data_IF_975791979130
#
_entry.id   IF_975791979130
#
_cell.length_a   1.000
_cell.length_b   1.000
_cell.length_c   1.000
_cell.angle_alpha   90.00
_cell.angle_beta   90.00
_cell.angle_gamma   90.00
#
_symmetry.space_group_name_H-M   'P 1'
#
loop_
_entity.id
_entity.type
_entity.pdbx_description
1 polymer ?
#
# COMPACT_ATOMS: atom_id res chain seq x y z
N UNK A 1 11.40 1.96 9.53
CA UNK A 1 12.07 0.63 10.29
C UNK A 1 10.85 -0.14 10.68
N UNK A 2 10.88 -0.82 11.63
CA UNK A 2 9.96 -1.50 12.11
C UNK A 2 9.07 -0.85 13.53
N UNK A 3 7.94 -0.82 13.48
CA UNK A 3 7.25 -0.44 14.72
C UNK A 3 7.89 -1.41 16.24
N UNK A 4 8.91 -0.49 16.72
CA UNK A 4 9.50 -0.90 18.38
C UNK A 4 8.68 -0.12 19.18
N UNK A 5 8.22 -1.00 20.52
CA UNK A 5 7.74 -0.54 21.89
C UNK A 5 8.53 0.51 22.62
N UNK A 6 9.49 1.14 21.89
CA UNK A 6 10.33 2.49 22.68
C UNK A 6 9.04 3.47 21.70
N UNK A 7 8.77 3.21 20.59
CA UNK A 7 8.59 4.01 19.24
C UNK A 7 7.15 5.01 20.21
N UNK A 8 7.74 6.40 20.04
CA UNK A 8 6.98 7.69 20.88
C UNK A 8 5.66 7.90 19.95
N UNK A 9 4.41 7.47 19.54
CA UNK A 9 2.99 7.71 18.98
C UNK A 9 2.12 8.52 19.34
N UNK A 10 2.42 9.42 20.51
CA UNK A 10 1.98 10.44 21.23
C UNK A 10 1.85 11.61 20.18
N UNK A 11 0.75 12.44 20.05
CA UNK A 11 0.53 13.41 19.43
C UNK A 11 0.54 13.10 18.21
N UNK A 12 0.45 11.83 17.58
CA UNK A 12 0.93 11.83 16.17
C UNK A 12 -0.92 11.71 15.69
N UNK A 13 -0.66 12.75 14.34
CA UNK A 13 -1.74 13.38 13.82
C UNK A 13 -1.92 13.72 12.28
N UNK A 14 -2.15 12.28 11.59
CA UNK A 14 -2.76 12.68 9.96
C UNK A 14 -4.00 13.26 9.47
N UNK A 15 -4.52 13.90 10.43
CA UNK A 15 -6.18 14.87 10.13
C UNK A 15 -7.12 13.85 9.95
N UNK A 16 -6.83 12.05 9.70
CA UNK A 16 -7.80 11.11 9.59
C UNK A 16 -7.88 10.47 11.07
N UNK A 17 -8.74 10.66 11.47
CA UNK A 17 -9.20 10.29 13.24
C UNK A 17 -9.04 8.66 13.40
N UNK A 18 -9.44 7.66 12.73
CA UNK A 18 -9.51 6.59 12.23
C UNK A 18 -7.95 5.89 12.17
N UNK A 19 -7.04 6.52 11.61
CA UNK A 19 -5.34 6.09 10.92
C UNK A 19 -4.61 6.42 12.53
N UNK A 20 -4.93 7.50 13.46
CA UNK A 20 -4.59 8.03 14.60
C UNK A 20 -4.59 6.99 15.39
N UNK A 21 -6.15 6.69 15.93
CA UNK A 21 -6.34 6.00 16.91
C UNK A 21 -6.05 4.20 16.53
N UNK A 22 -6.24 4.23 15.38
CA UNK A 22 -5.30 2.71 15.31
C UNK A 22 -4.00 2.78 15.31
N UNK A 23 -3.16 3.67 14.88
CA UNK A 23 -1.39 3.49 15.43
C UNK A 23 -1.68 3.88 16.92
N UNK A 24 -2.26 4.11 17.85
CA UNK A 24 -2.01 4.13 18.79
C UNK A 24 -2.39 3.21 19.84
N UNK A 25 -3.34 2.80 19.25
CA UNK A 25 -4.38 1.35 20.18
C UNK A 25 -4.19 -0.13 19.84
N UNK A 26 -3.92 0.25 18.39
CA UNK A 26 -4.01 -1.37 17.57
C UNK A 26 -2.42 -1.89 16.74
N UNK A 27 -1.88 -0.66 16.46
CA UNK A 27 -0.66 -1.01 15.90
C UNK A 27 0.22 -1.93 16.42
N UNK A 28 0.58 -2.01 17.71
CA UNK A 28 1.77 -2.69 18.83
C UNK A 28 0.82 -4.11 18.77
N UNK A 29 -0.40 -4.33 19.08
CA UNK A 29 -0.96 -5.70 18.68
C UNK A 29 -0.41 -6.68 17.91
N UNK A 30 -1.23 -5.63 16.43
CA UNK A 30 -1.26 -6.20 15.50
C UNK A 30 0.55 -6.58 14.78
N UNK A 31 1.41 -5.80 14.66
CA UNK A 31 2.78 -6.37 14.68
C UNK A 31 3.53 -7.41 15.57
N UNK A 32 2.74 -7.37 16.88
CA UNK A 32 3.06 -8.11 17.62
C UNK A 32 2.36 -10.21 17.43
N UNK A 33 1.05 -9.95 16.58
CA UNK A 33 0.42 -11.01 16.66
C UNK A 33 0.18 -11.45 15.19
N UNK A 34 1.10 -10.52 14.67
CA UNK A 34 1.85 -11.13 13.35
C UNK A 34 0.35 -10.66 11.67
N UNK A 35 -0.79 -10.14 13.01
CA UNK A 35 -2.13 -9.39 11.97
C UNK A 35 -1.99 -8.54 10.46
N UNK A 36 -0.73 -7.67 11.15
CA UNK A 36 -0.30 -6.66 10.16
C UNK A 36 1.41 -6.64 10.71
N UNK A 37 2.17 -6.30 10.02
CA UNK A 37 3.72 -6.14 9.81
C UNK A 37 3.71 -4.29 9.81
N UNK A 38 3.72 -3.34 10.99
CA UNK A 38 3.72 -2.14 10.93
C UNK A 38 5.18 -1.32 10.98
N UNK A 39 5.19 -0.12 9.48
CA UNK A 39 6.71 0.24 9.34
C UNK A 39 6.63 1.65 9.25
N UNK A 40 7.72 2.39 10.36
CA UNK A 40 7.39 3.85 10.98
C UNK A 40 8.72 4.64 10.20
N UNK A 41 8.73 5.80 10.14
CA UNK A 41 9.33 7.19 10.00
C UNK A 41 9.60 7.63 11.51
N UNK A 42 11.02 8.13 11.65
CA UNK A 42 11.04 8.57 12.72
C UNK A 42 11.52 9.66 12.65
N UNK A 43 11.66 10.69 13.57
CA UNK A 43 12.03 11.74 13.97
C UNK A 43 12.57 12.22 15.39
N UNK A 44 13.56 12.65 15.83
CA UNK A 44 14.38 12.55 17.25
C UNK A 44 13.45 11.81 18.55
N UNK A 45 13.59 10.58 17.59
CA UNK A 45 12.23 9.07 18.56
C UNK A 45 11.13 9.34 17.69
N UNK A 46 10.59 10.35 17.87
CA UNK A 46 8.68 10.21 17.49
C UNK A 46 8.86 10.14 16.20
N UNK A 47 7.24 9.03 15.85
CA UNK A 47 7.21 8.81 14.54
C UNK A 47 6.19 9.69 14.09
N UNK A 48 6.78 9.99 12.99
CA UNK A 48 6.16 10.90 11.78
C UNK A 48 5.43 10.90 10.58
N UNK A 49 5.23 8.94 10.41
CA UNK A 49 4.79 8.65 9.29
C UNK A 49 4.49 7.24 9.57
N UNK A 50 4.31 6.36 9.02
CA UNK A 50 3.50 5.16 8.93
C UNK A 50 2.80 4.17 7.85
N UNK A 51 3.26 2.80 7.47
CA UNK A 51 2.57 2.09 6.90
C UNK A 51 2.56 0.78 7.49
N UNK A 52 1.46 -0.09 7.23
CA UNK A 52 1.35 -1.63 7.27
C UNK A 52 1.14 -2.38 6.19
N UNK A 53 1.90 -3.44 5.85
CA UNK A 53 1.15 -4.44 5.08
C UNK A 53 0.94 -5.84 6.01
N UNK A 54 -0.14 -6.61 5.03
CA UNK A 54 -0.79 -7.72 5.56
C UNK A 54 -1.03 -8.37 4.49
N UNK A 55 -0.81 -10.02 5.02
CA UNK A 55 -1.67 -10.62 3.70
C UNK A 55 -2.93 -10.85 3.93
N UNK A 56 -3.56 -11.08 2.85
CA UNK A 56 -5.04 -10.93 2.11
C UNK A 56 -5.16 -11.28 1.09
N UNK A 57 -6.97 -11.87 0.39
CA UNK A 57 -7.12 -11.87 -0.86
C UNK A 57 -7.85 -11.81 -0.89
N UNK A 58 -8.74 -11.43 -2.65
CA UNK A 58 -9.54 -10.98 -3.57
C UNK A 58 -10.07 -11.67 -3.95
N UNK A 59 -11.51 -11.88 -4.49
CA UNK A 59 -12.44 -13.10 -4.82
C UNK A 59 -11.63 -12.79 -6.60
N UNK A 60 -11.94 -13.39 -7.25
CA UNK A 60 -11.76 -13.35 -8.81
C UNK A 60 -12.36 -12.38 -9.30
N UNK A 61 -13.98 -12.72 -8.81
CA UNK A 61 -14.70 -11.82 -9.10
C UNK A 61 -14.72 -10.43 -9.44
N UNK A 62 -13.86 -9.66 -8.38
CA UNK A 62 -13.41 -8.53 -7.87
C UNK A 62 -12.05 -8.20 -8.39
N UNK A 63 -11.42 -8.81 -9.17
CA UNK A 63 -9.86 -8.95 -9.55
C UNK A 63 -10.19 -8.13 -11.20
N UNK A 64 -9.08 -7.31 -11.50
CA UNK A 64 -9.08 -7.22 -13.66
C UNK A 64 -8.66 -8.52 -14.22
N UNK A 65 -9.46 -9.20 -15.37
CA UNK A 65 -8.89 -10.25 -15.88
C UNK A 65 -7.38 -10.77 -16.11
N UNK A 66 -7.19 -9.62 -16.23
CA UNK A 66 -5.24 -9.62 -16.28
C UNK A 66 -4.57 -10.81 -15.02
N UNK A 67 -5.20 -10.38 -14.15
CA UNK A 67 -4.78 -10.72 -12.83
C UNK A 67 -5.49 -12.25 -12.24
N UNK A 68 -6.62 -12.85 -12.98
CA UNK A 68 -7.19 -14.02 -12.58
C UNK A 68 -6.72 -15.08 -13.51
N UNK A 69 -6.20 -14.59 -14.75
CA UNK A 69 -5.46 -16.14 -15.29
C UNK A 69 -4.51 -17.03 -14.87
N UNK A 70 -4.83 -17.90 -14.73
CA UNK A 70 -3.77 -18.89 -14.02
C UNK A 70 -3.49 -18.54 -12.87
N UNK A 71 -4.68 -17.85 -12.12
CA UNK A 71 -3.90 -17.64 -10.72
C UNK A 71 -5.24 -18.07 -9.99
N UNK A 72 -5.29 -18.51 -8.78
CA UNK A 72 -6.10 -19.12 -7.92
C UNK A 72 -6.81 -18.75 -7.12
N UNK A 73 -7.87 -19.60 -7.27
CA UNK A 73 -9.36 -18.59 -5.99
C UNK A 73 -9.16 -18.92 -4.64
N UNK A 74 -9.38 -17.76 -3.79
CA UNK A 74 -9.39 -16.55 -3.87
C UNK A 74 -7.68 -16.16 -4.14
N UNK A 75 -7.32 -14.73 -5.05
CA UNK A 75 -6.03 -14.29 -5.52
C UNK A 75 -5.49 -13.99 -4.21
N UNK A 76 -3.91 -14.47 -4.14
CA UNK A 76 -3.33 -14.06 -2.96
C UNK A 76 -2.68 -12.25 -3.22
N UNK A 77 -3.04 -11.81 -2.31
CA UNK A 77 -2.67 -10.31 -2.35
C UNK A 77 -1.74 -9.94 -0.89
N UNK A 78 -0.86 -8.95 -1.11
CA UNK A 78 -0.18 -8.35 -0.49
C UNK A 78 -1.43 -6.76 -0.44
N UNK A 79 -1.72 -6.52 1.48
CA UNK A 79 -2.26 -5.62 1.49
C UNK A 79 -1.70 -4.49 2.09
N UNK A 80 -1.63 -3.32 1.35
CA UNK A 80 -1.26 -1.84 1.54
C UNK A 80 -2.41 -0.91 2.66
N UNK A 81 -2.59 -1.89 4.20
CA UNK A 81 -3.43 -1.14 5.01
C UNK A 81 -4.27 -0.16 5.25
N UNK A 82 -2.46 0.49 5.75
CA UNK A 82 -2.47 2.24 5.84
C UNK A 82 -1.67 2.76 5.48
N UNK A 83 -1.31 3.72 5.77
CA UNK A 83 -0.50 5.00 5.28
C UNK A 83 -1.01 5.97 5.79
N UNK A 84 -0.15 6.45 6.29
CA UNK A 84 -0.17 8.01 7.07
C UNK A 84 1.08 8.93 7.40
N UNK A 85 1.12 9.95 7.22
CA UNK A 85 1.81 10.99 7.68
C UNK A 85 1.31 12.15 8.49
N UNK A 86 2.18 12.27 9.43
CA UNK A 86 2.10 13.19 10.54
C UNK A 86 1.81 14.87 9.46
N UNK A 87 0.52 15.34 10.22
CA UNK A 87 0.28 16.57 9.34
C UNK A 87 1.19 17.51 9.57
N UNK A 88 2.00 17.80 10.48
CA UNK A 88 3.28 18.60 10.44
C UNK A 88 4.53 18.12 9.38
N UNK A 89 4.59 16.93 8.88
CA UNK A 89 5.91 16.26 7.69
C UNK A 89 5.05 16.47 6.17
N UNK A 90 3.21 16.88 6.61
CA UNK A 90 3.17 16.88 5.05
C UNK A 90 3.34 17.67 3.95
N UNK A 91 3.35 17.46 2.69
CA UNK A 91 4.30 17.75 1.16
C UNK A 91 5.24 17.70 1.37
N UNK A 92 6.51 17.35 2.49
CA UNK A 92 7.71 16.95 2.06
C UNK A 92 8.16 15.62 1.31
N UNK A 93 6.85 14.87 0.70
CA UNK A 93 7.22 14.02 -0.64
C UNK A 93 7.60 12.75 0.45
N UNK A 94 7.47 12.56 1.63
CA UNK A 94 7.77 11.46 2.97
C UNK A 94 6.39 10.38 2.52
N UNK A 95 5.61 10.82 1.92
CA UNK A 95 4.13 9.66 1.74
C UNK A 95 4.75 8.95 0.47
N UNK A 96 5.45 9.28 -0.75
CA UNK A 96 6.12 8.30 -1.63
C UNK A 96 6.99 7.88 -1.32
N UNK A 97 7.82 8.35 -0.27
CA UNK A 97 9.01 7.84 -0.08
C UNK A 97 8.96 6.39 0.94
N UNK A 98 7.55 6.73 1.81
CA UNK A 98 7.07 5.57 2.42
C UNK A 98 6.49 4.21 1.80
N UNK A 99 5.55 4.72 0.32
CA UNK A 99 5.09 4.08 -0.28
C UNK A 99 5.84 3.00 -1.31
N UNK A 100 6.91 3.78 -1.87
CA UNK A 100 8.34 3.10 -2.19
C UNK A 100 8.82 1.97 -1.61
N UNK A 101 9.23 2.34 -0.43
CA UNK A 101 9.95 1.75 0.70
C UNK A 101 8.52 0.21 1.14
N UNK A 102 7.30 0.44 1.33
CA UNK A 102 6.11 -0.58 0.96
C UNK A 102 6.44 -1.41 -0.09
N UNK A 103 6.63 -1.08 -1.78
CA UNK A 103 6.44 -1.79 -2.72
C UNK A 103 7.67 -2.31 -2.80
N UNK A 104 9.05 -2.00 -2.21
CA UNK A 104 10.14 -2.58 -2.43
C UNK A 104 10.32 -3.41 -1.44
N UNK A 105 9.39 -3.93 -0.20
CA UNK A 105 9.01 -4.96 0.64
C UNK A 105 8.22 -5.63 0.09
N UNK A 106 7.70 -5.34 -0.47
CA UNK A 106 6.44 -6.27 -1.58
C UNK A 106 6.89 -7.29 -2.21
N UNK A 107 7.79 -6.60 -3.18
CA UNK A 107 8.54 -7.01 -4.21
C UNK A 107 9.28 -8.43 -3.37
N UNK A 108 10.05 -7.91 -2.50
CA UNK A 108 11.22 -9.03 -1.92
C UNK A 108 10.06 -10.17 -1.36
N UNK A 109 9.05 -10.11 -0.65
CA UNK A 109 8.13 -11.25 -0.27
C UNK A 109 7.79 -11.89 -1.56
N UNK A 110 7.80 -11.67 -2.50
CA UNK A 110 7.39 -12.31 -3.69
C UNK A 110 8.14 -13.28 -4.35
N UNK A 111 9.92 -13.18 -3.77
CA UNK A 111 10.98 -14.13 -3.88
C UNK A 111 10.29 -15.56 -3.28
N UNK A 112 9.92 -15.47 -2.02
CA UNK A 112 9.80 -16.68 -1.74
C UNK A 112 8.01 -17.10 -1.17
N UNK A 113 7.09 -16.43 -1.67
CA UNK A 113 5.55 -16.15 -1.28
C UNK A 113 4.71 -15.86 -2.46
N UNK A 114 4.13 -16.84 -3.36
CA UNK A 114 2.72 -16.78 -3.99
C UNK A 114 2.04 -15.23 -4.27
N UNK A 115 2.27 -14.14 -4.31
CA UNK A 115 1.54 -13.05 -4.38
C UNK A 115 1.43 -12.91 -5.91
N UNK A 116 -0.07 -11.97 -6.27
CA UNK A 116 -0.20 -11.67 -7.61
C UNK A 116 -0.47 -10.19 -7.47
N UNK A 117 -0.47 -9.27 -6.55
CA UNK A 117 -0.79 -7.98 -6.47
C UNK A 117 -0.27 -7.13 -5.23
N UNK A 118 -0.25 -5.89 -5.25
CA UNK A 118 0.22 -5.29 -4.21
C UNK A 118 -1.33 -4.70 -4.03
N UNK A 119 -2.24 -4.69 -2.61
CA UNK A 119 -3.45 -3.62 -2.90
C UNK A 119 -3.72 -2.79 -1.60
N UNK A 120 -3.79 -1.83 -2.22
CA UNK A 120 -4.03 -0.43 -0.96
C UNK A 120 -5.88 -0.28 -1.04
N UNK A 121 -6.28 0.39 0.11
CA UNK A 121 -7.51 0.89 0.47
C UNK A 121 -7.33 2.30 0.41
N UNK A 122 -8.30 2.99 -0.87
CA UNK A 122 -8.39 4.47 0.03
C UNK A 122 -9.15 4.62 0.31
N UNK A 123 -8.72 5.84 1.42
CA UNK A 123 -10.23 5.94 2.63
C UNK A 123 -10.58 7.07 2.71
N UNK A 124 -9.77 8.01 1.26
CA UNK A 124 -10.95 9.06 0.81
C UNK A 124 -10.77 9.39 -0.20
N UNK A 125 -10.86 10.41 -1.15
CA UNK A 125 -10.46 10.73 -2.79
C UNK A 125 -9.24 11.06 -2.46
N UNK A 126 -8.85 12.16 -1.70
CA UNK A 126 -7.28 12.48 -1.39
C UNK A 126 -6.45 11.34 -1.51
N UNK A 127 -6.70 10.18 -0.91
CA UNK A 127 -5.85 8.94 -1.11
C UNK A 127 -5.86 8.33 -2.06
N UNK A 128 -7.16 8.14 -2.48
CA UNK A 128 -7.37 7.86 -3.95
C UNK A 128 -6.37 7.94 -5.01
N UNK A 129 -6.73 9.48 -5.20
CA UNK A 129 -5.81 10.44 -6.14
C UNK A 129 -4.44 10.13 -5.68
N UNK A 130 -4.03 9.83 -5.06
CA UNK A 130 -2.65 9.88 -4.54
C UNK A 130 -2.10 8.41 -5.19
N UNK A 131 -2.68 7.23 -4.61
CA UNK A 131 -2.16 6.28 -5.08
C UNK A 131 -2.52 6.11 -6.65
N UNK A 132 -3.35 6.89 -7.31
CA UNK A 132 -3.46 7.12 -8.25
C UNK A 132 -2.15 7.58 -8.98
N UNK A 133 -1.65 8.65 -8.82
CA UNK A 133 -0.85 9.40 -9.30
C UNK A 133 0.72 8.71 -8.67
N UNK A 134 0.72 7.57 -8.26
CA UNK A 134 1.95 6.76 -8.04
C UNK A 134 1.73 4.96 -8.83
N UNK A 135 0.83 5.55 -9.66
CA UNK A 135 0.18 4.23 -10.80
C UNK A 135 -0.27 2.80 -10.35
N UNK A 136 -1.35 2.68 -9.20
CA UNK A 136 -2.37 2.04 -8.69
C UNK A 136 -3.41 2.13 -9.65
N UNK A 137 -3.87 1.06 -10.23
CA UNK A 137 -5.22 0.92 -11.00
C UNK A 137 -6.62 0.53 -9.83
N UNK A 138 -7.42 1.37 -10.23
CA UNK A 138 -9.00 1.05 -8.79
C UNK A 138 -9.03 -0.43 -10.22
N UNK A 139 -9.62 -1.05 -8.66
CA UNK A 139 -9.92 -2.47 -8.67
C UNK A 139 -11.79 -1.85 -9.30
N UNK A 140 -11.76 -3.34 -10.04
CA UNK A 140 -13.18 -2.70 -10.92
C UNK A 140 -14.20 -3.10 -9.94
N UNK A 141 -15.23 -1.85 -9.69
CA UNK A 141 -16.41 -1.51 -8.58
C UNK A 141 -16.93 -2.92 -9.07
N UNK A 142 -18.01 -3.78 -8.76
CA UNK A 142 -18.37 -5.07 -8.90
C UNK A 142 -19.86 -4.27 -10.21
N UNK A 143 -19.83 -4.53 -11.07
CA UNK A 143 -20.51 -3.62 -11.99
C UNK A 143 -20.51 -2.33 -12.03
N UNK A 144 -19.68 -1.45 -13.18
CA UNK A 144 -19.90 -0.15 -14.10
C UNK A 144 -19.19 -0.52 -15.58
N UNK A 145 -19.69 -0.90 -16.18
CA UNK A 145 -19.70 -0.53 -17.51
C UNK A 145 -18.26 -0.27 -18.42
N UNK A 146 -17.57 -0.78 -19.08
CA UNK A 146 -16.77 -0.92 -20.15
C UNK A 146 -15.23 0.32 -20.16
N UNK A 147 -14.48 -0.73 -20.08
CA UNK A 147 -13.05 -0.77 -21.22
C UNK A 147 -12.55 0.81 -21.56
N UNK A 148 -10.99 0.94 -21.31
CA UNK A 148 -9.94 1.08 -21.38
C UNK A 148 -9.44 1.59 -22.50
N UNK A 149 -8.16 2.54 -22.04
CA UNK A 149 -7.26 3.09 -23.38
C UNK A 149 -6.02 3.52 -22.32
N UNK A 150 -4.69 3.92 -21.91
CA UNK A 150 -3.73 3.01 -22.97
C UNK A 150 -2.56 3.21 -22.21
N UNK A 151 -1.65 2.44 -22.67
CA UNK A 151 -0.16 1.55 -22.18
C UNK A 151 0.42 2.41 -22.18
N UNK A 152 0.68 4.18 -23.18
CA UNK A 152 1.96 4.47 -23.68
C UNK A 152 2.18 6.07 -23.21
N UNK A 153 2.11 5.54 -22.09
CA UNK A 153 2.83 6.91 -20.60
C UNK A 153 3.71 5.71 -19.60
N UNK A 154 4.11 4.71 -19.80
CA UNK A 154 4.47 3.31 -18.90
C UNK A 154 5.87 3.54 -18.87
N UNK A 155 6.48 4.08 -20.18
CA UNK A 155 8.00 3.88 -20.21
C UNK A 155 8.84 5.16 -20.72
N UNK A 156 7.85 6.88 -20.03
CA UNK A 156 8.60 7.86 -19.87
C UNK A 156 8.80 8.49 -18.47
N UNK A 157 8.63 7.68 -17.73
CA UNK A 157 8.75 8.86 -16.40
C UNK A 157 9.48 7.79 -15.45
N UNK A 158 10.12 7.10 -16.08
CA UNK A 158 11.01 5.87 -14.95
C UNK A 158 12.22 5.81 -14.92
N UNK A 159 12.27 6.78 -14.18
CA UNK A 159 14.14 7.55 -13.73
C UNK A 159 14.34 6.63 -12.15
N UNK A 160 13.27 5.73 -11.79
CA UNK A 160 12.90 5.42 -9.84
C UNK A 160 13.66 4.50 -10.13
N UNK A 161 13.53 3.86 -11.41
CA UNK A 161 13.43 1.86 -11.67
C UNK A 161 15.32 1.68 -12.03
N UNK A 162 15.93 2.49 -12.22
CA UNK A 162 17.02 1.79 -13.50
C UNK A 162 18.49 1.49 -12.07
N UNK A 163 17.90 1.24 -11.44
CA UNK A 163 18.86 0.14 -10.08
C UNK A 163 18.20 -0.87 -9.16
N UNK A 164 17.17 -1.71 -10.25
CA UNK A 164 16.78 -2.80 -9.59
C UNK A 164 16.76 -3.90 -11.05
N UNK A 165 17.97 -4.64 -10.81
CA UNK A 165 18.44 -5.74 -11.77
C UNK A 165 16.84 -6.17 -12.35
N UNK A 166 16.77 -6.56 -14.24
CA UNK A 166 16.08 -7.17 -14.92
C UNK A 166 16.00 -8.46 -14.66
N UNK A 167 14.81 -8.75 -13.12
CA UNK A 167 13.89 -10.49 -13.48
C UNK A 167 12.66 -10.17 -12.74
N UNK A 168 12.17 -9.34 -11.84
CA UNK A 168 11.03 -9.70 -11.13
C UNK A 168 9.43 -8.55 -11.81
N UNK A 169 9.18 -9.25 -12.69
CA UNK A 169 8.26 -9.17 -13.23
C UNK A 169 6.63 -9.71 -12.54
N UNK A 170 5.89 -8.85 -12.13
CA UNK A 170 3.98 -9.21 -12.01
C UNK A 170 4.29 -8.98 -10.45
N UNK A 171 4.25 -8.01 -9.70
CA UNK A 171 3.42 -6.88 -8.71
C UNK A 171 3.04 -5.94 -9.36
N UNK A 172 1.93 -6.27 -9.78
CA UNK A 172 0.57 -4.98 -10.02
C UNK A 172 0.12 -4.50 -9.11
N UNK A 173 0.25 -3.03 -8.83
CA UNK A 173 -0.20 -2.16 -8.01
C UNK A 173 -2.00 -2.22 -7.91
N UNK A 174 -2.65 -2.26 -6.98
CA UNK A 174 -4.09 -2.03 -7.24
C UNK A 174 -4.71 -1.52 -6.28
N UNK A 175 -5.91 -0.55 -6.50
CA UNK A 175 -6.51 0.14 -5.10
C UNK A 175 -7.95 -0.21 -5.07
N UNK A 176 -8.28 -0.94 -4.31
CA UNK A 176 -9.62 -0.74 -3.73
C UNK A 176 -10.01 0.36 -3.16
N UNK A 177 -11.68 0.55 -3.31
CA UNK A 177 -12.19 1.66 -2.68
C UNK A 177 -12.87 1.57 -1.62
N UNK A 178 -12.94 2.08 -0.71
CA UNK A 178 -14.20 1.66 0.29
C UNK A 178 -15.54 2.79 0.02
N UNK A 179 -16.44 1.96 -0.83
CA UNK A 179 -17.61 2.48 0.05
C UNK A 179 -18.02 2.79 1.68
N UNK A 180 -18.36 3.61 2.16
CA UNK A 180 -18.58 3.85 3.39
C UNK A 180 -19.82 3.38 3.66
#
# INVERSE_FOLDING_TARGET
MPLEVADDLVGFDCGEESLNHWLQRTAHNNHKSGASRVFTIKEKGQVIGYYCLAAGSIARVAAPKKLIRNSPDPLPIILLGRLAIDNRYKGQGLGGFLLRDAILRSISLTQNLGVVALVAHALNQSAKEFYLQYGFLPLPPLLQKCFAAWWEFFLKRFEIFHSIGAKCSKVVAQLAISDR
#
